data_IF_852606337248
#
_entry.id   IF_852606337248
#
_cell.length_a   1.000
_cell.length_b   1.000
_cell.length_c   1.000
_cell.angle_alpha   90.00
_cell.angle_beta   90.00
_cell.angle_gamma   90.00
#
_symmetry.space_group_name_H-M   'P 1'
#
loop_
_entity.id
_entity.type
_entity.pdbx_description
1 polymer ?
#
# COMPACT_ATOMS: atom_id res chain seq x y z
N UNK A 1 22.51 39.19 -5.13
CA UNK A 1 20.76 39.41 -4.77
C UNK A 1 20.43 39.06 -3.59
N UNK A 2 20.07 39.85 -2.48
CA UNK A 2 19.27 39.97 -0.94
C UNK A 2 18.48 38.79 -1.27
N UNK A 3 18.17 37.14 -0.71
CA UNK A 3 17.29 36.40 -0.87
C UNK A 3 16.36 37.15 0.34
N UNK A 4 14.99 36.97 -0.48
CA UNK A 4 13.87 37.85 0.17
C UNK A 4 13.69 36.91 1.77
N UNK A 5 13.02 37.39 2.81
CA UNK A 5 13.05 36.69 4.23
C UNK A 5 11.64 35.79 3.79
N UNK A 6 11.31 35.83 3.42
CA UNK A 6 9.70 35.21 2.48
C UNK A 6 10.32 33.75 1.68
N UNK A 7 11.33 34.27 1.59
CA UNK A 7 11.62 32.97 0.14
C UNK A 7 12.06 32.10 1.08
N UNK A 8 12.86 32.23 2.32
CA UNK A 8 13.70 31.34 3.79
C UNK A 8 12.69 30.69 4.17
N UNK A 9 11.65 31.46 4.68
CA UNK A 9 10.31 30.90 5.28
C UNK A 9 9.38 30.03 4.17
N UNK A 10 9.45 30.31 2.66
CA UNK A 10 8.76 29.44 1.67
C UNK A 10 8.97 28.08 2.28
N UNK A 11 10.76 28.19 2.05
CA UNK A 11 11.84 27.00 1.63
C UNK A 11 11.33 25.79 2.67
N UNK A 12 11.33 26.45 3.61
CA UNK A 12 10.83 26.08 5.35
C UNK A 12 9.37 24.88 5.05
N UNK A 13 8.83 25.76 4.60
CA UNK A 13 7.25 25.04 4.83
C UNK A 13 7.33 23.98 4.04
N UNK A 14 8.42 23.97 2.74
CA UNK A 14 7.82 23.34 2.07
C UNK A 14 8.96 22.04 2.28
N UNK A 15 10.21 21.85 3.09
CA UNK A 15 10.84 21.35 3.37
C UNK A 15 10.19 20.45 4.38
N UNK A 16 9.05 20.89 5.55
CA UNK A 16 8.65 20.18 6.24
C UNK A 16 7.22 19.14 5.87
N UNK A 17 6.84 19.95 4.68
CA UNK A 17 5.65 19.42 4.07
C UNK A 17 6.54 18.06 3.73
N UNK A 18 7.74 18.23 2.27
CA UNK A 18 8.20 17.10 1.37
C UNK A 18 8.30 15.91 3.11
N UNK A 19 9.03 16.25 4.18
CA UNK A 19 9.13 15.30 4.86
C UNK A 19 8.12 14.35 6.01
N UNK A 20 7.25 14.92 6.10
CA UNK A 20 5.94 14.75 6.62
C UNK A 20 5.57 13.86 5.69
N UNK A 21 5.46 13.92 4.05
CA UNK A 21 4.60 13.19 3.05
C UNK A 21 5.74 12.34 2.71
N UNK A 22 7.28 12.31 3.14
CA UNK A 22 7.98 10.87 3.20
C UNK A 22 7.87 10.20 3.92
N UNK A 23 7.98 10.62 5.96
CA UNK A 23 7.45 9.92 6.88
C UNK A 23 5.71 8.88 6.28
N UNK A 24 5.17 9.94 5.77
CA UNK A 24 3.85 9.04 5.66
C UNK A 24 3.79 7.89 4.66
N UNK A 25 4.49 7.78 3.43
CA UNK A 25 4.94 6.95 2.28
C UNK A 25 5.71 6.18 2.89
N UNK A 26 6.46 6.39 3.93
CA UNK A 26 6.85 5.17 4.65
C UNK A 26 6.40 4.20 5.98
N UNK A 27 5.45 5.13 6.36
CA UNK A 27 4.16 4.64 7.09
C UNK A 27 3.20 3.48 7.00
N UNK A 28 2.66 4.09 5.27
CA UNK A 28 2.00 3.25 4.69
C UNK A 28 2.96 1.81 4.02
N UNK A 29 3.22 1.18 4.83
CA UNK A 29 3.83 -0.39 4.32
C UNK A 29 2.52 -0.78 3.90
N UNK A 30 2.03 -0.79 2.93
CA UNK A 30 1.37 -1.98 2.66
C UNK A 30 1.26 -3.00 2.98
N UNK A 31 -0.17 -3.25 3.69
CA UNK A 31 -0.25 -4.63 4.36
C UNK A 31 0.42 -5.99 3.52
N UNK A 32 0.98 -5.74 2.52
CA UNK A 32 1.55 -7.04 1.63
C UNK A 32 2.69 -8.06 1.85
N UNK A 33 3.09 -7.59 3.05
CA UNK A 33 4.02 -8.13 3.39
C UNK A 33 3.18 -9.81 4.33
N UNK A 34 1.72 -9.24 5.45
CA UNK A 34 1.59 -10.26 5.55
C UNK A 34 0.34 -11.09 5.00
N UNK A 35 0.06 -10.43 3.60
CA UNK A 35 -0.87 -10.95 3.19
C UNK A 35 -0.13 -11.89 2.36
N UNK A 36 1.37 -11.70 1.77
CA UNK A 36 2.14 -12.88 1.55
C UNK A 36 2.38 -14.00 2.03
N UNK A 37 3.07 -13.15 3.27
CA UNK A 37 2.77 -14.88 4.54
C UNK A 37 1.76 -15.34 4.36
N UNK A 38 0.09 -14.73 4.28
CA UNK A 38 -1.06 -15.35 4.81
C UNK A 38 -1.25 -16.52 3.58
N UNK A 39 -0.68 -16.20 2.02
CA UNK A 39 -0.90 -16.48 1.21
C UNK A 39 0.03 -18.17 0.92
N UNK A 40 1.19 -17.79 1.90
CA UNK A 40 1.88 -18.81 1.85
C UNK A 40 1.97 -20.14 2.88
N UNK A 41 1.02 -19.52 4.30
CA UNK A 41 0.94 -20.00 5.24
C UNK A 41 -0.13 -21.44 4.70
N UNK A 42 -1.64 -20.76 4.35
CA UNK A 42 -2.54 -20.82 3.84
C UNK A 42 -2.55 -21.73 2.68
N UNK A 43 -1.47 -22.13 1.92
CA UNK A 43 -1.53 -22.45 0.19
C UNK A 43 -2.61 -22.11 -0.52
N UNK A 44 -2.83 -20.35 -0.53
CA UNK A 44 -3.80 -19.54 -1.30
C UNK A 44 -3.34 -19.27 -2.75
N UNK A 45 -4.21 -20.36 -3.67
CA UNK A 45 -3.78 -20.26 -5.27
C UNK A 45 -4.53 -18.95 -5.84
N UNK A 46 -4.25 -19.00 -6.68
CA UNK A 46 -5.09 -17.43 -7.59
C UNK A 46 -6.00 -18.19 -8.40
N UNK A 47 -7.16 -17.70 -7.96
CA UNK A 47 -8.37 -17.99 -9.24
C UNK A 47 -8.90 -17.66 -10.42
N UNK A 48 -8.16 -18.19 -11.50
CA UNK A 48 -8.73 -17.28 -12.58
C UNK A 48 -10.28 -17.87 -12.90
N UNK A 49 -10.80 -16.92 -13.61
CA UNK A 49 -11.97 -17.25 -13.89
C UNK A 49 -12.08 -17.34 -15.58
N UNK A 50 -12.80 -17.92 -16.66
CA UNK A 50 -12.90 -17.90 -17.82
C UNK A 50 -13.45 -16.65 -18.46
N UNK A 51 -13.82 -15.45 -17.67
CA UNK A 51 -14.24 -13.82 -18.33
C UNK A 51 -13.22 -12.94 -18.18
N UNK A 52 -12.25 -13.45 -18.06
CA UNK A 52 -11.50 -12.39 -17.80
C UNK A 52 -10.82 -11.65 -16.61
N UNK A 53 -9.75 -11.09 -16.31
CA UNK A 53 -9.01 -10.57 -14.82
C UNK A 53 -10.21 -10.10 -13.38
N UNK A 54 -11.10 -11.01 -13.18
CA UNK A 54 -11.82 -11.03 -12.27
C UNK A 54 -10.81 -10.66 -11.00
N UNK A 55 -11.16 -9.47 -10.73
CA UNK A 55 -10.43 -9.03 -8.76
C UNK A 55 -9.71 -10.07 -8.04
N UNK A 56 -8.56 -10.23 -8.03
CA UNK A 56 -7.47 -11.23 -7.53
C UNK A 56 -8.42 -11.73 -6.13
N UNK A 57 -8.67 -12.81 -6.72
CA UNK A 57 -9.57 -13.67 -5.54
C UNK A 57 -8.64 -15.21 -5.18
N UNK A 58 -8.32 -15.89 -4.18
CA UNK A 58 -7.39 -16.76 -3.95
C UNK A 58 -8.25 -17.80 -3.01
N UNK A 59 -7.78 -19.34 -3.52
CA UNK A 59 -8.56 -19.74 -3.08
C UNK A 59 -7.80 -20.71 -1.67
N UNK A 60 -8.30 -20.81 -0.81
CA UNK A 60 -7.07 -21.24 0.59
C UNK A 60 -7.30 -22.77 0.61
N UNK A 61 -6.55 -23.34 1.34
CA UNK A 61 -6.47 -25.00 1.99
C UNK A 61 -7.51 -25.18 2.56
N UNK A 62 -8.45 -24.08 3.15
CA UNK A 62 -9.41 -24.05 3.76
C UNK A 62 -10.88 -23.75 3.35
N UNK A 63 -10.38 -23.75 2.06
CA UNK A 63 -11.76 -24.05 1.00
C UNK A 63 -12.37 -22.74 0.87
N UNK A 64 -12.12 -21.72 1.55
CA UNK A 64 -12.29 -20.34 1.61
C UNK A 64 -12.06 -19.85 0.34
N UNK A 65 -12.72 -18.48 0.40
CA UNK A 65 -11.98 -17.57 -0.95
C UNK A 65 -12.26 -16.10 -0.21
N UNK A 66 -10.40 -15.39 -0.48
CA UNK A 66 -10.06 -14.64 -0.27
C UNK A 66 -10.13 -13.11 -0.74
N UNK A 67 -10.19 -12.07 -0.58
CA UNK A 67 -10.05 -10.74 -1.38
C UNK A 67 -9.15 -10.07 -0.81
N UNK A 68 -8.29 -9.19 -1.46
CA UNK A 68 -6.92 -8.57 -1.21
C UNK A 68 -7.72 -7.19 -0.69
N UNK A 69 -8.80 -7.07 -1.17
CA UNK A 69 -9.51 -5.16 -1.01
C UNK A 69 -10.56 -5.44 0.23
N UNK A 70 -10.63 -6.83 1.17
CA UNK A 70 -11.56 -6.43 1.96
C UNK A 70 -10.89 -6.72 3.25
N UNK A 71 -9.45 -6.65 3.53
CA UNK A 71 -8.90 -6.68 4.33
C UNK A 71 -7.72 -4.98 4.78
N UNK A 72 -8.03 -4.02 4.04
CA UNK A 72 -7.88 -2.92 4.07
C UNK A 72 -8.77 -1.77 5.34
N UNK A 73 -9.96 -2.22 5.85
CA UNK A 73 -11.14 -1.83 6.38
C UNK A 73 -10.33 -2.35 8.10
#
# INVERSE_FOLDING_TARGET
MPKKPLDFVLYGIFTLAILKLTSLYFSVNPDDSHWNEFKEEHHCVLRKTEYGVQRSSWVCDDGKTYFRWMQQR
#
